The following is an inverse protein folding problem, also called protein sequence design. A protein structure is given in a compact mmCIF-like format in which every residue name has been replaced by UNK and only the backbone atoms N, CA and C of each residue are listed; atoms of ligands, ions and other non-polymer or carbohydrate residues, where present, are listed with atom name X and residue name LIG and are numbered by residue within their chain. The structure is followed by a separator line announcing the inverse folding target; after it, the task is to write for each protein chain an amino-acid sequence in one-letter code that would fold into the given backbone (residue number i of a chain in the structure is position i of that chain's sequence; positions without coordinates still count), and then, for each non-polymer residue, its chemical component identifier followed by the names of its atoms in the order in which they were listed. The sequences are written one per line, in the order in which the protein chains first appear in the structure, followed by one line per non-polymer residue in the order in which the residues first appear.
data_IF_485490230322
#
_entry.id   IF_485490230322
#
_cell.length_a   1.000
_cell.length_b   1.000
_cell.length_c   1.000
_cell.angle_alpha   90.00
_cell.angle_beta   90.00
_cell.angle_gamma   90.00
#
_symmetry.space_group_name_H-M   'P 1'
#
loop_
_entity.id
_entity.type
_entity.pdbx_description
1 polymer ?
#
# COMPACT_ATOMS: atom_id res chain seq x y z
N UNK A 1 27.49 -71.32 11.19
CA UNK A 1 26.22 -70.43 11.71
C UNK A 1 25.48 -70.21 9.94
N UNK A 2 24.69 -71.26 9.64
CA UNK A 2 23.67 -70.80 8.90
C UNK A 2 23.23 -69.93 8.82
N UNK A 3 22.38 -68.65 8.18
CA UNK A 3 21.95 -67.85 8.35
C UNK A 3 20.65 -67.94 7.61
N UNK A 4 19.28 -68.16 8.81
CA UNK A 4 18.06 -68.63 7.44
C UNK A 4 17.76 -67.88 6.51
N UNK A 5 16.82 -69.00 5.66
CA UNK A 5 16.31 -68.40 4.88
C UNK A 5 15.38 -67.35 4.64
N UNK A 6 14.98 -67.20 6.02
CA UNK A 6 13.70 -66.43 6.18
C UNK A 6 14.51 -64.82 7.23
N UNK A 7 15.68 -64.48 6.82
CA UNK A 7 16.35 -63.27 7.06
C UNK A 7 16.62 -63.06 5.87
N UNK A 8 17.21 -63.87 4.90
CA UNK A 8 17.07 -63.10 3.32
C UNK A 8 16.06 -62.64 2.96
N UNK A 9 14.74 -63.18 3.06
CA UNK A 9 13.59 -62.75 2.23
C UNK A 9 13.18 -61.51 3.23
N UNK A 10 13.23 -61.40 4.43
CA UNK A 10 12.74 -59.92 5.07
C UNK A 10 13.91 -59.14 4.80
N UNK A 11 15.43 -58.95 4.44
CA UNK A 11 16.12 -58.24 3.81
C UNK A 11 15.97 -57.78 2.78
N UNK A 12 15.61 -58.87 1.41
CA UNK A 12 14.61 -58.72 0.35
C UNK A 12 13.58 -57.70 0.38
N UNK A 13 12.88 -58.09 1.31
CA UNK A 13 11.24 -57.22 1.41
C UNK A 13 11.66 -55.50 2.10
N UNK A 14 12.47 -55.40 2.76
CA UNK A 14 13.29 -54.40 2.93
C UNK A 14 13.59 -53.22 1.95
N UNK A 15 14.69 -54.00 1.38
CA UNK A 15 15.11 -53.38 0.10
C UNK A 15 14.27 -53.08 -1.01
N UNK A 16 13.26 -53.51 -1.39
CA UNK A 16 11.94 -53.30 -1.84
C UNK A 16 11.56 -52.09 -1.67
N UNK A 17 10.95 -52.42 0.02
CA UNK A 17 10.66 -51.01 0.65
C UNK A 17 11.36 -50.22 0.33
N UNK A 18 12.20 -50.19 0.22
CA UNK A 18 13.57 -48.75 0.67
C UNK A 18 14.05 -48.13 -1.00
N UNK A 19 13.30 -49.00 -1.79
CA UNK A 19 13.52 -48.88 -3.12
C UNK A 19 12.20 -48.25 -3.73
N UNK A 20 11.03 -48.69 -3.34
CA UNK A 20 9.51 -48.02 -3.78
C UNK A 20 9.63 -46.58 -2.76
N UNK A 21 10.56 -45.76 -2.05
CA UNK A 21 10.11 -44.44 -1.12
C UNK A 21 11.33 -43.27 -1.91
N UNK A 22 11.88 -43.89 -3.11
CA UNK A 22 12.90 -42.99 -3.36
C UNK A 22 12.39 -42.97 -5.25
N UNK A 23 11.35 -43.16 -5.80
CA UNK A 23 10.98 -43.04 -7.25
C UNK A 23 9.89 -41.98 -6.83
N UNK A 24 10.44 -40.69 -7.07
CA UNK A 24 9.38 -39.45 -7.22
C UNK A 24 9.06 -40.26 -8.92
N UNK A 25 7.63 -40.41 -8.99
CA UNK A 25 7.35 -41.35 -10.10
C UNK A 25 6.91 -40.59 -10.91
N UNK A 26 7.13 -39.57 -11.97
CA UNK A 26 6.42 -39.31 -13.02
C UNK A 26 5.38 -40.07 -13.59
N UNK A 27 3.96 -39.38 -12.39
CA UNK A 27 2.95 -40.05 -12.70
C UNK A 27 2.50 -39.37 -14.30
N UNK A 28 2.63 -40.21 -15.44
CA UNK A 28 2.19 -39.99 -17.03
C UNK A 28 0.46 -39.06 -16.36
N UNK A 29 0.18 -37.87 -17.01
CA UNK A 29 -0.88 -37.31 -17.45
C UNK A 29 -1.83 -38.61 -18.09
N UNK A 30 -2.95 -38.84 -17.14
CA UNK A 30 -3.88 -39.52 -17.99
C UNK A 30 -4.53 -39.29 -19.27
N UNK A 31 -5.37 -40.17 -20.18
CA UNK A 31 -5.56 -39.54 -21.36
C UNK A 31 -7.62 -39.10 -21.06
N UNK A 32 -7.69 -38.93 -19.53
CA UNK A 32 -8.76 -37.99 -19.05
C UNK A 32 -8.49 -36.67 -18.70
N UNK A 33 -7.42 -36.44 -18.31
CA UNK A 33 -6.92 -35.17 -17.81
C UNK A 33 -7.04 -34.35 -19.25
N UNK A 34 -6.29 -35.23 -20.07
CA UNK A 34 -5.95 -34.50 -21.71
C UNK A 34 -7.65 -33.97 -22.65
N UNK A 35 -8.13 -34.97 -22.13
CA UNK A 35 -9.38 -34.93 -22.72
C UNK A 35 -10.05 -33.80 -21.93
N UNK A 36 -9.82 -33.55 -20.96
CA UNK A 36 -10.76 -32.44 -19.72
C UNK A 36 -9.87 -31.36 -20.03
N UNK A 37 -8.60 -31.51 -20.36
CA UNK A 37 -8.30 -29.76 -21.23
C UNK A 37 -8.53 -29.67 -22.40
N UNK A 38 -8.91 -30.62 -23.20
CA UNK A 38 -9.46 -30.30 -24.88
C UNK A 38 -10.94 -29.86 -24.62
N UNK A 39 -11.90 -30.39 -23.61
CA UNK A 39 -12.82 -29.98 -23.51
C UNK A 39 -13.35 -28.56 -22.91
N UNK A 40 -12.13 -27.96 -21.92
CA UNK A 40 -12.60 -26.86 -21.13
C UNK A 40 -12.42 -25.72 -22.68
N UNK A 41 -10.76 -26.20 -23.04
CA UNK A 41 -9.99 -25.21 -24.53
C UNK A 41 -11.75 -24.76 -25.35
N UNK A 42 -12.36 -25.83 -25.59
CA UNK A 42 -13.00 -25.73 -26.44
C UNK A 42 -14.68 -25.20 -25.90
N UNK A 43 -15.08 -25.03 -24.91
CA UNK A 43 -15.76 -24.47 -23.96
C UNK A 43 -15.58 -23.02 -24.16
N UNK A 44 -14.34 -22.94 -23.65
CA UNK A 44 -14.03 -21.37 -23.58
C UNK A 44 -13.84 -20.88 -25.35
N UNK A 45 -13.61 -21.72 -26.21
CA UNK A 45 -13.59 -20.91 -27.65
C UNK A 45 -14.69 -20.88 -28.16
N UNK A 46 -15.54 -21.64 -28.42
CA UNK A 46 -17.04 -21.85 -29.12
C UNK A 46 -17.83 -21.07 -27.88
N UNK A 47 -18.10 -20.69 -26.99
CA UNK A 47 -19.20 -20.61 -25.74
C UNK A 47 -18.68 -19.55 -24.62
N UNK A 48 -17.60 -19.27 -24.45
CA UNK A 48 -16.84 -17.92 -23.89
C UNK A 48 -16.83 -18.62 -22.74
N UNK A 49 -17.17 -19.17 -22.09
CA UNK A 49 -17.81 -19.97 -20.93
C UNK A 49 -16.97 -21.37 -20.59
N UNK A 50 -17.16 -22.08 -18.99
CA UNK A 50 -16.39 -22.82 -18.51
C UNK A 50 -17.32 -23.64 -17.55
N UNK A 51 -17.59 -24.89 -17.93
CA UNK A 51 -17.83 -25.90 -16.57
C UNK A 51 -17.17 -25.46 -15.37
N UNK A 52 -18.15 -25.13 -14.47
CA UNK A 52 -17.33 -25.14 -12.64
C UNK A 52 -16.04 -26.18 -12.46
N UNK A 53 -16.76 -27.50 -12.28
CA UNK A 53 -16.28 -28.56 -11.93
C UNK A 53 -15.11 -28.73 -12.87
N UNK A 54 -15.16 -28.22 -14.09
CA UNK A 54 -14.15 -28.67 -14.80
C UNK A 54 -13.42 -27.97 -15.11
N UNK A 55 -13.46 -26.49 -14.72
CA UNK A 55 -12.86 -25.68 -14.24
C UNK A 55 -11.23 -25.82 -13.12
N UNK A 56 -12.06 -26.44 -11.95
CA UNK A 56 -11.51 -26.79 -10.91
C UNK A 56 -10.59 -28.32 -11.20
N UNK A 57 -10.57 -28.99 -11.76
CA UNK A 57 -10.53 -30.53 -12.25
C UNK A 57 -9.18 -29.98 -12.72
N UNK A 58 -9.11 -28.81 -14.16
CA UNK A 58 -8.14 -28.89 -14.88
C UNK A 58 -7.30 -28.20 -14.91
N UNK A 59 -7.39 -26.62 -13.85
CA UNK A 59 -6.41 -26.35 -13.06
C UNK A 59 -5.59 -26.73 -11.97
N UNK A 60 -6.26 -28.00 -11.03
CA UNK A 60 -5.46 -28.85 -10.25
C UNK A 60 -4.15 -29.65 -11.13
N UNK A 61 -5.11 -30.51 -12.03
CA UNK A 61 -4.53 -31.30 -12.99
C UNK A 61 -3.33 -30.85 -13.55
N UNK A 62 -3.55 -29.48 -14.39
CA UNK A 62 -2.62 -28.23 -14.41
C UNK A 62 -1.13 -28.11 -13.54
N UNK A 63 -1.65 -27.73 -12.60
CA UNK A 63 -0.60 -27.59 -11.22
C UNK A 63 0.14 -28.62 -10.85
N UNK A 64 -0.94 -29.87 -10.89
CA UNK A 64 0.46 -31.53 -10.58
C UNK A 64 1.19 -31.54 -11.15
N UNK A 65 0.72 -31.25 -12.92
CA UNK A 65 1.42 -31.78 -13.95
C UNK A 65 2.20 -30.44 -14.51
N UNK A 66 2.62 -29.57 -13.75
CA UNK A 66 3.13 -28.32 -14.44
C UNK A 66 4.19 -28.36 -15.10
N UNK A 67 5.07 -29.23 -15.15
CA UNK A 67 6.31 -29.24 -15.94
C UNK A 67 6.26 -29.75 -17.25
N UNK A 68 4.82 -30.21 -17.60
CA UNK A 68 4.54 -30.78 -18.84
C UNK A 68 4.07 -29.87 -19.71
N UNK A 69 4.73 -29.92 -21.04
CA UNK A 69 3.81 -29.57 -22.13
C UNK A 69 2.40 -28.80 -22.19
N UNK A 70 1.77 -30.21 -22.32
CA UNK A 70 0.27 -29.83 -22.33
C UNK A 70 -0.37 -28.87 -21.53
N UNK A 71 0.31 -29.37 -19.93
CA UNK A 71 -0.56 -28.06 -19.04
C UNK A 71 0.48 -27.17 -19.05
N UNK A 72 1.41 -26.48 -19.84
CA UNK A 72 1.54 -25.20 -19.98
C UNK A 72 0.99 -24.67 -21.15
N UNK A 73 0.82 -25.64 -22.38
CA UNK A 73 -0.50 -24.91 -23.77
C UNK A 73 -1.45 -24.91 -23.20
N UNK A 74 -2.05 -25.52 -22.20
CA UNK A 74 -3.22 -25.20 -21.54
C UNK A 74 -3.28 -23.91 -20.90
N UNK A 75 -2.38 -23.79 -19.72
CA UNK A 75 -2.58 -22.50 -19.04
C UNK A 75 -2.68 -21.31 -19.98
N UNK A 76 -1.27 -21.43 -20.94
CA UNK A 76 -0.94 -20.23 -21.89
C UNK A 76 -2.43 -20.15 -22.40
N UNK A 77 -3.40 -20.80 -22.59
CA UNK A 77 -4.33 -20.60 -23.53
C UNK A 77 -5.76 -20.14 -22.75
N UNK A 78 -5.81 -20.88 -21.66
CA UNK A 78 -7.31 -21.07 -20.63
C UNK A 78 -6.97 -20.30 -19.55
N UNK A 79 -6.25 -20.42 -18.88
CA UNK A 79 -5.71 -19.83 -17.31
C UNK A 79 -6.28 -18.03 -17.17
N UNK A 80 -5.74 -17.53 -18.05
CA UNK A 80 -6.44 -16.14 -17.26
C UNK A 80 -8.02 -15.91 -18.07
N UNK A 81 -8.27 -16.51 -18.97
CA UNK A 81 -9.91 -16.32 -19.25
C UNK A 81 -10.84 -17.39 -18.18
N UNK A 82 -10.40 -18.28 -18.02
CA UNK A 82 -11.12 -19.02 -16.21
C UNK A 82 -11.28 -18.31 -15.57
N UNK A 83 -9.84 -17.42 -14.94
CA UNK A 83 -10.01 -16.47 -13.53
C UNK A 83 -10.60 -15.28 -13.61
N UNK A 84 -10.76 -15.29 -15.57
CA UNK A 84 -11.86 -14.22 -15.53
C UNK A 84 -13.18 -14.49 -14.86
N UNK A 85 -13.42 -15.41 -15.90
CA UNK A 85 -14.67 -15.79 -15.75
C UNK A 85 -15.17 -15.98 -14.26
N UNK A 86 -14.34 -16.75 -13.56
CA UNK A 86 -14.58 -16.83 -12.05
C UNK A 86 -14.69 -15.53 -11.36
N UNK A 87 -14.14 -14.74 -11.61
CA UNK A 87 -14.22 -13.30 -10.64
C UNK A 87 -15.30 -12.21 -11.70
N UNK A 88 -16.06 -12.71 -12.40
CA UNK A 88 -16.86 -12.08 -13.26
C UNK A 88 -18.34 -12.43 -12.24
N UNK A 89 -17.93 -13.70 -11.73
CA UNK A 89 -19.79 -13.96 -11.25
C UNK A 89 -20.44 -13.07 -10.18
N UNK A 90 -21.49 -12.92 -10.26
CA UNK A 90 -22.36 -12.55 -8.94
C UNK A 90 -22.17 -13.53 -8.01
N UNK A 91 -21.85 -13.26 -6.77
CA UNK A 91 -21.85 -14.80 -5.42
C UNK A 91 -23.24 -14.67 -4.55
N UNK A 92 -23.44 -13.56 -5.17
CA UNK A 92 -24.96 -13.82 -4.67
C UNK A 92 -26.15 -14.40 -5.51
N UNK A 93 -25.78 -14.41 -6.84
CA UNK A 93 -27.13 -15.27 -7.78
C UNK A 93 -26.14 -16.31 -8.39
N UNK A 94 -25.17 -17.23 -7.77
CA UNK A 94 -25.09 -18.37 -7.78
C UNK A 94 -25.36 -19.04 -6.54
N UNK A 95 -25.63 -20.50 -6.67
CA UNK A 95 -25.19 -21.44 -5.67
C UNK A 95 -24.55 -21.71 -4.72
N UNK A 96 -24.19 -22.77 -3.72
CA UNK A 96 -23.56 -22.96 -2.35
C UNK A 96 -21.99 -23.67 -3.65
N UNK A 97 -22.65 -24.52 -4.25
CA UNK A 97 -21.86 -25.40 -5.07
C UNK A 97 -21.03 -24.54 -6.09
N UNK A 98 -21.24 -23.58 -6.99
CA UNK A 98 -20.56 -22.77 -7.43
C UNK A 98 -20.13 -21.58 -7.35
N UNK A 99 -20.38 -21.14 -5.86
CA UNK A 99 -19.54 -20.44 -4.98
C UNK A 99 -17.92 -21.27 -4.42
N UNK A 100 -18.19 -22.47 -4.24
CA UNK A 100 -17.53 -23.34 -3.45
C UNK A 100 -16.45 -24.00 -4.77
N UNK A 101 -16.83 -24.14 -6.20
CA UNK A 101 -16.02 -24.50 -7.42
C UNK A 101 -15.20 -22.73 -7.63
N UNK A 102 -15.89 -21.62 -7.56
CA UNK A 102 -14.66 -20.37 -7.79
C UNK A 102 -14.04 -20.02 -6.76
N UNK A 103 -14.63 -20.06 -5.61
CA UNK A 103 -13.39 -20.32 -4.58
C UNK A 103 -11.58 -21.26 -4.62
N UNK A 104 -12.25 -22.46 -5.07
CA UNK A 104 -11.08 -23.31 -5.10
C UNK A 104 -10.18 -23.12 -6.24
N UNK A 105 -10.84 -22.57 -7.44
CA UNK A 105 -10.37 -22.22 -8.70
C UNK A 105 -9.03 -21.04 -8.39
N UNK A 106 -9.76 -20.08 -7.66
CA UNK A 106 -8.92 -19.00 -6.80
C UNK A 106 -8.16 -19.61 -6.16
N UNK A 107 -8.04 -20.10 -5.45
CA UNK A 107 -7.22 -20.68 -4.33
C UNK A 107 -6.01 -21.32 -5.36
N UNK A 108 -6.19 -22.28 -6.16
CA UNK A 108 -5.10 -23.07 -6.83
C UNK A 108 -4.32 -22.01 -7.53
N UNK A 109 -5.35 -20.39 -8.35
CA UNK A 109 -4.55 -19.87 -8.65
C UNK A 109 -3.57 -19.30 -8.62
N UNK A 110 -3.44 -19.08 -6.84
CA UNK A 110 -2.27 -18.50 -6.53
C UNK A 110 -0.86 -19.51 -6.34
N UNK A 111 -0.92 -20.76 -6.23
CA UNK A 111 -0.11 -21.67 -6.37
C UNK A 111 0.58 -21.64 -7.68
N UNK A 112 -0.69 -22.01 -8.82
CA UNK A 112 -0.02 -21.76 -10.04
C UNK A 112 0.59 -20.73 -10.76
N UNK A 113 0.04 -19.32 -9.85
CA UNK A 113 0.98 -17.75 -10.65
C UNK A 113 2.31 -18.00 -9.79
N UNK A 114 2.70 -18.06 -8.81
CA UNK A 114 3.81 -18.47 -7.82
C UNK A 114 4.70 -19.47 -8.92
N UNK A 115 4.32 -20.57 -8.92
CA UNK A 115 5.45 -21.33 -10.37
C UNK A 115 5.47 -20.87 -11.53
N UNK A 116 4.58 -19.71 -12.20
CA UNK A 116 4.42 -19.20 -13.44
C UNK A 116 5.84 -18.28 -13.38
N UNK A 117 5.67 -17.45 -12.30
CA UNK A 117 6.61 -16.65 -12.17
C UNK A 117 7.70 -17.11 -11.88
N UNK A 118 8.00 -17.72 -11.25
CA UNK A 118 9.12 -18.82 -10.73
C UNK A 118 10.35 -19.24 -12.17
N UNK A 119 9.27 -19.66 -12.99
CA UNK A 119 9.62 -19.97 -14.17
C UNK A 119 9.62 -18.97 -15.44
N UNK A 120 9.78 -17.48 -15.28
CA UNK A 120 9.93 -16.38 -15.59
C UNK A 120 8.77 -15.94 -16.94
N UNK A 121 7.42 -16.48 -16.67
CA UNK A 121 6.15 -16.48 -17.48
C UNK A 121 5.53 -14.94 -16.74
N UNK A 122 6.67 -13.97 -17.04
CA UNK A 122 5.76 -12.63 -15.97
C UNK A 122 4.62 -12.19 -17.19
N UNK A 123 4.97 -12.18 -18.24
CA UNK A 123 4.34 -11.32 -19.32
C UNK A 123 2.27 -12.15 -18.74
N UNK A 124 2.41 -13.81 -19.00
CA UNK A 124 1.14 -14.15 -18.62
C UNK A 124 0.46 -14.02 -16.79
N UNK A 125 1.62 -14.24 -16.08
CA UNK A 125 1.43 -14.62 -14.80
C UNK A 125 0.69 -13.28 -13.76
N UNK A 126 1.44 -12.19 -14.15
CA UNK A 126 1.18 -11.13 -13.25
C UNK A 126 -0.21 -10.28 -13.86
N UNK A 127 -0.68 -10.39 -14.74
CA UNK A 127 -1.90 -9.41 -15.11
C UNK A 127 -2.88 -10.65 -14.50
N UNK A 128 -2.86 -12.04 -14.53
CA UNK A 128 -3.70 -12.57 -13.55
C UNK A 128 -3.81 -12.05 -12.25
N UNK A 129 -2.67 -12.74 -11.92
CA UNK A 129 -2.11 -12.11 -10.45
C UNK A 129 -2.75 -10.47 -10.47
N UNK A 130 -2.81 -9.32 -10.57
CA UNK A 130 -3.63 -8.06 -10.68
C UNK A 130 -4.91 -8.52 -10.83
N UNK A 131 -5.65 -9.65 -11.79
CA UNK A 131 -6.94 -9.79 -11.91
C UNK A 131 -7.29 -10.14 -10.44
N UNK A 132 -6.78 -11.00 -9.75
CA UNK A 132 -7.02 -11.69 -8.26
C UNK A 132 -7.12 -10.90 -7.28
N UNK A 133 -6.40 -10.54 -6.94
CA UNK A 133 -6.18 -9.04 -6.29
C UNK A 133 -7.23 -7.98 -6.75
N UNK A 134 -7.19 -7.45 -7.62
CA UNK A 134 -8.59 -6.31 -7.84
C UNK A 134 -9.65 -6.94 -7.43
N UNK A 135 -9.71 -5.46 -6.12
CA UNK A 135 -11.06 -5.34 -5.40
C UNK A 135 -12.38 -5.14 -6.33
N UNK A 136 -11.80 -4.73 -7.67
CA UNK A 136 -13.01 -3.89 -8.55
C UNK A 136 -13.82 -5.20 -9.08
N UNK A 137 -12.96 -6.44 -8.74
CA UNK A 137 -13.89 -7.66 -9.51
C UNK A 137 -15.77 -8.12 -9.10
N UNK A 138 -16.63 -8.35 -9.66
CA UNK A 138 -17.94 -8.85 -9.54
C UNK A 138 -18.09 -9.77 -8.40
N UNK A 139 -17.69 -10.64 -8.27
CA UNK A 139 -17.22 -11.84 -7.29
C UNK A 139 -16.99 -11.09 -6.23
N UNK A 140 -16.10 -10.18 -5.65
CA UNK A 140 -15.77 -9.82 -4.81
C UNK A 140 -16.58 -7.94 -4.25
N UNK A 141 -16.85 -7.69 -4.73
CA UNK A 141 -17.91 -6.33 -4.52
C UNK A 141 -19.43 -6.97 -3.96
N UNK A 142 -19.67 -5.85 -3.04
CA UNK A 142 -20.93 -5.77 -2.50
C UNK A 142 -21.67 -4.92 -3.30
N UNK A 143 -22.69 -5.38 -3.85
CA UNK A 143 -23.76 -4.36 -4.68
C UNK A 143 -24.25 -4.13 -3.99
N UNK A 144 -24.11 -2.41 -4.05
CA UNK A 144 -24.46 -0.89 -3.55
C UNK A 144 -26.09 -1.26 -4.46
N UNK A 145 -27.03 -1.54 -4.33
CA UNK A 145 -28.55 -1.55 -5.02
C UNK A 145 -28.45 0.30 -5.35
N UNK A 146 -28.22 1.13 -6.61
CA UNK A 146 -28.27 2.01 -6.57
C UNK A 146 -29.26 3.02 -6.49
N UNK A 147 -28.76 4.12 -5.53
CA UNK A 147 -29.78 5.57 -5.89
C UNK A 147 -30.99 5.61 -6.23
N UNK A 148 -31.93 4.94 -5.64
CA UNK A 148 -33.09 5.02 -6.03
C UNK A 148 -34.00 5.10 -4.40
N UNK A 149 -34.53 5.87 -3.44
CA UNK A 149 -34.84 6.14 -2.58
C UNK A 149 -35.23 4.92 -1.58
N UNK A 150 -34.60 4.74 -0.27
CA UNK A 150 -34.91 3.95 0.96
C UNK A 150 -34.72 2.76 1.38
N UNK A 151 -34.09 2.16 0.66
CA UNK A 151 -33.85 0.33 0.41
C UNK A 151 -32.38 0.34 1.31
N UNK A 152 -32.32 0.32 3.08
CA UNK A 152 -31.48 0.23 4.00
C UNK A 152 -31.29 -1.30 4.16
N UNK A 153 -32.08 -1.93 3.38
CA UNK A 153 -32.14 -3.55 3.70
C UNK A 153 -31.76 -4.32 3.20
N UNK A 154 -31.13 -4.41 2.20
CA UNK A 154 -30.19 -5.45 1.07
C UNK A 154 -29.22 -5.12 0.26
N UNK A 155 -27.94 -4.68 1.07
CA UNK A 155 -26.51 -5.06 0.63
C UNK A 155 -26.45 -6.51 0.73
N UNK A 156 -26.52 -6.76 -0.70
CA UNK A 156 -26.20 -8.38 -0.72
C UNK A 156 -24.25 -7.99 -1.02
N UNK A 157 -23.79 -8.87 -0.09
CA UNK A 157 -22.60 -8.89 0.27
C UNK A 157 -22.18 -9.92 -1.04
N UNK A 158 -20.60 -9.04 -1.28
CA UNK A 158 -19.75 -10.05 -2.24
C UNK A 158 -18.87 -11.22 -1.47
N UNK A 159 -18.06 -11.20 -1.79
CA UNK A 159 -16.89 -12.94 -1.25
C UNK A 159 -15.57 -11.48 -1.22
N UNK A 160 -15.41 -10.81 -0.45
CA UNK A 160 -14.45 -9.91 -0.04
C UNK A 160 -13.32 -11.05 0.81
N UNK A 161 -13.69 -12.19 1.58
CA UNK A 161 -13.04 -12.71 2.25
C UNK A 161 -12.09 -13.59 1.39
N UNK A 162 -12.79 -14.01 0.06
CA UNK A 162 -11.73 -15.09 -0.83
C UNK A 162 -10.83 -14.12 -1.53
N UNK A 163 -10.95 -13.15 -2.08
CA UNK A 163 -9.69 -12.31 -2.07
C UNK A 163 -8.53 -11.97 -1.17
N UNK A 164 -9.04 -11.71 0.52
CA UNK A 164 -8.09 -11.95 1.61
C UNK A 164 -7.31 -13.19 1.46
N UNK A 165 -8.37 -13.74 1.22
CA UNK A 165 -7.71 -15.42 1.26
C UNK A 165 -6.58 -15.37 0.05
N UNK A 166 -6.91 -15.41 -1.14
CA UNK A 166 -5.90 -15.14 -2.31
C UNK A 166 -4.76 -14.54 -2.00
N UNK A 167 -4.85 -13.06 -1.52
CA UNK A 167 -3.58 -12.27 -1.02
C UNK A 167 -2.64 -13.27 0.47
N UNK A 168 -3.30 -13.52 1.60
CA UNK A 168 -2.56 -14.44 2.50
C UNK A 168 -2.35 -15.78 1.81
N UNK A 169 -2.43 -16.02 0.92
CA UNK A 169 -1.95 -17.09 0.45
C UNK A 169 -0.61 -17.37 -0.19
N UNK A 170 -1.13 -15.63 -1.05
CA UNK A 170 0.60 -15.27 -1.79
C UNK A 170 1.12 -15.35 -0.63
N UNK A 171 0.96 -14.53 0.38
CA UNK A 171 1.64 -13.90 1.33
C UNK A 171 2.54 -15.40 1.66
N UNK A 172 1.97 -15.94 2.10
CA UNK A 172 2.58 -17.45 2.82
C UNK A 172 3.48 -18.16 1.97
N UNK A 173 3.21 -18.26 0.56
CA UNK A 173 4.01 -18.42 -0.46
C UNK A 173 4.95 -17.87 -0.48
N UNK A 174 5.77 -16.77 -0.15
CA UNK A 174 6.61 -15.72 0.17
C UNK A 174 6.35 -14.88 -1.32
N UNK A 175 5.11 -14.87 -1.88
CA UNK A 175 4.99 -14.11 -3.27
C UNK A 175 5.41 -12.76 -3.48
N UNK A 176 5.94 -11.75 -2.59
CA UNK A 176 5.90 -10.93 -1.98
C UNK A 176 7.31 -10.46 -2.49
N UNK A 177 8.42 -11.31 -2.24
CA UNK A 177 9.85 -12.02 -2.68
C UNK A 177 9.42 -12.38 -3.76
N UNK A 178 8.61 -13.04 -4.50
CA UNK A 178 8.96 -13.17 -5.78
C UNK A 178 8.97 -11.97 -6.76
N UNK A 179 7.84 -11.49 -6.57
CA UNK A 179 7.48 -10.27 -7.03
C UNK A 179 8.41 -9.20 -6.97
N UNK A 180 9.23 -8.86 -5.90
CA UNK A 180 10.24 -7.99 -5.95
C UNK A 180 11.61 -8.63 -7.07
N UNK A 181 12.08 -9.88 -7.29
CA UNK A 181 12.39 -10.23 -7.98
C UNK A 181 12.20 -10.41 -8.99
N UNK A 182 11.19 -10.42 -9.37
CA UNK A 182 10.16 -10.78 -11.00
C UNK A 182 10.54 -9.06 -11.68
N UNK A 183 10.35 -7.91 -10.27
CA UNK A 183 10.06 -6.46 -11.28
C UNK A 183 11.57 -6.38 -11.19
N UNK A 184 12.57 -6.63 -10.36
CA UNK A 184 13.87 -6.48 -10.71
C UNK A 184 14.24 -6.95 -12.18
N UNK A 185 13.58 -8.61 -12.46
CA UNK A 185 14.03 -9.12 -13.50
C UNK A 185 13.98 -8.31 -14.94
N UNK A 186 12.57 -8.13 -14.54
CA UNK A 186 12.36 -6.83 -15.60
C UNK A 186 12.10 -5.91 -16.05
N UNK A 187 12.82 -4.78 -14.71
CA UNK A 187 13.27 -3.82 -15.02
C UNK A 187 14.90 -3.76 -15.47
N UNK A 188 15.45 -4.57 -15.50
CA UNK A 188 16.45 -5.09 -15.71
C UNK A 188 16.83 -5.81 -16.86
N UNK A 189 16.31 -6.23 -17.60
CA UNK A 189 15.87 -6.35 -19.11
C UNK A 189 15.91 -5.18 -20.03
N UNK A 190 14.87 -4.33 -19.53
CA UNK A 190 14.85 -3.25 -20.34
C UNK A 190 16.03 -2.13 -20.67
N UNK A 191 16.89 -2.42 -19.63
CA UNK A 191 17.97 -1.25 -19.77
C UNK A 191 18.84 -1.63 -20.97
N UNK A 192 19.17 -3.03 -21.11
CA UNK A 192 20.05 -3.74 -21.93
C UNK A 192 20.26 -3.51 -23.32
N UNK A 193 20.29 -2.20 -24.32
CA UNK A 193 20.82 -2.22 -24.86
C UNK A 193 20.39 -2.67 -26.64
N UNK A 194 18.93 -3.08 -26.33
CA UNK A 194 18.13 -3.83 -27.84
C UNK A 194 17.08 -2.73 -27.72
N UNK A 195 17.01 -1.04 -27.86
CA UNK A 195 16.05 -0.14 -28.69
C UNK A 195 15.94 -0.68 -30.25
N UNK A 196 14.99 -2.07 -30.20
CA UNK A 196 14.06 -2.30 -31.05
C UNK A 196 12.92 -1.91 -30.79
N UNK A 197 12.28 -1.11 -31.26
CA UNK A 197 10.72 -0.57 -31.68
C UNK A 197 9.96 -1.49 -30.32
N UNK A 198 9.46 -1.23 -29.74
CA UNK A 198 8.21 -1.05 -28.81
C UNK A 198 7.68 -1.68 -27.47
N UNK A 199 8.18 -2.40 -27.17
CA UNK A 199 7.72 -3.61 -26.21
C UNK A 199 8.95 -3.91 -25.07
N UNK A 200 10.04 -3.32 -24.75
CA UNK A 200 10.87 -4.21 -23.85
C UNK A 200 10.51 -3.08 -22.32
N UNK A 201 9.74 -3.27 -21.60
CA UNK A 201 10.07 -2.13 -20.51
C UNK A 201 8.68 -2.89 -19.34
N UNK A 202 8.79 -2.47 -18.14
CA UNK A 202 7.81 -2.95 -17.10
C UNK A 202 6.61 -2.91 -17.59
N UNK A 203 6.41 -1.08 -18.66
CA UNK A 203 5.43 -0.83 -18.90
C UNK A 203 4.36 -1.87 -20.09
N UNK A 204 5.73 -2.57 -20.41
CA UNK A 204 4.72 -4.05 -21.78
C UNK A 204 4.00 -5.23 -20.94
N UNK A 205 4.25 -5.05 -19.39
CA UNK A 205 3.66 -6.26 -18.51
C UNK A 205 2.55 -5.48 -17.56
N UNK A 206 2.53 -4.38 -16.80
CA UNK A 206 1.83 -3.76 -16.07
C UNK A 206 1.79 -2.08 -15.86
N UNK A 207 1.08 -1.59 -15.81
CA UNK A 207 0.68 -0.08 -16.46
C UNK A 207 0.41 0.12 -14.41
N UNK A 208 0.32 1.79 -14.27
CA UNK A 208 -0.17 2.24 -13.31
C UNK A 208 -1.34 1.62 -12.54
N UNK A 209 -2.32 1.54 -12.65
CA UNK A 209 -3.71 0.85 -12.20
C UNK A 209 -3.34 -0.78 -11.52
N UNK A 210 -2.11 -1.59 -12.67
CA UNK A 210 -1.92 -2.81 -11.86
C UNK A 210 -0.83 -2.77 -10.36
N UNK A 211 -0.08 -1.59 -11.04
CA UNK A 211 1.32 -1.79 -9.83
C UNK A 211 0.07 -0.76 -8.68
N UNK A 212 -1.07 -0.40 -8.79
CA UNK A 212 -1.94 0.50 -7.78
C UNK A 212 -2.62 -1.01 -7.25
N UNK A 213 -2.76 -1.94 -7.93
CA UNK A 213 -3.38 -3.02 -7.09
C UNK A 213 -2.39 -3.93 -6.58
N UNK A 214 -1.59 -4.12 -6.81
CA UNK A 214 -0.40 -5.11 -6.29
C UNK A 214 0.03 -4.05 -4.58
N UNK A 215 0.17 -2.79 -5.34
CA UNK A 215 0.72 -2.22 -3.74
C UNK A 215 -0.50 -1.75 -3.07
N UNK A 216 -1.37 -2.45 -3.56
CA UNK A 216 -2.70 -2.25 -2.13
C UNK A 216 -3.04 -3.45 -1.52
N UNK A 217 -2.69 -4.07 -2.40
CA UNK A 217 -2.46 -5.74 -1.49
C UNK A 217 -1.56 -5.58 -0.53
N UNK A 218 -0.31 -4.96 -0.82
CA UNK A 218 0.54 -5.12 0.05
C UNK A 218 0.37 -4.27 1.40
N UNK A 219 -0.10 -3.23 1.00
CA UNK A 219 -0.47 -2.64 2.49
C UNK A 219 -1.20 -3.14 3.28
N UNK A 220 -2.73 -3.80 2.80
CA UNK A 220 -3.89 -4.27 3.32
C UNK A 220 -2.72 -5.48 4.23
N UNK A 221 -1.59 -6.36 3.14
CA UNK A 221 -1.17 -7.46 4.37
C UNK A 221 0.16 -7.04 5.09
N UNK A 222 0.21 -5.89 5.11
CA UNK A 222 1.67 -5.28 5.44
C UNK A 222 2.22 -5.60 6.16
N UNK A 223 1.18 -6.86 8.01
CA UNK A 223 1.73 -7.25 8.89
C UNK A 223 2.45 -8.62 8.41
N UNK A 224 2.22 -8.97 7.30
CA UNK A 224 2.50 -10.44 7.07
C UNK A 224 3.94 -10.64 5.81
N UNK A 225 4.49 -9.25 5.53
CA UNK A 225 5.28 -9.22 4.34
C UNK A 225 6.77 -8.00 5.42
N UNK A 226 7.50 -8.91 5.38
CA UNK A 226 8.90 -8.15 5.84
C UNK A 226 9.06 -6.20 5.09
N UNK A 227 9.69 -5.93 6.28
CA UNK A 227 9.77 -4.25 5.99
C UNK A 227 10.65 -3.79 5.06
N UNK A 228 11.58 -4.59 4.69
CA UNK A 228 12.89 -4.82 3.95
C UNK A 228 12.03 -5.23 2.47
N UNK A 229 11.18 -6.03 2.52
CA UNK A 229 10.74 -6.19 0.78
C UNK A 229 9.60 -5.16 0.86
N UNK A 230 8.98 -4.94 1.28
CA UNK A 230 7.62 -3.91 1.09
C UNK A 230 8.81 -3.09 1.07
N UNK A 231 9.55 -2.18 1.42
CA UNK A 231 10.54 -0.99 1.09
C UNK A 231 11.28 -1.43 0.07
N UNK A 232 12.04 -1.89 -0.21
CA UNK A 232 12.80 -2.62 -1.65
C UNK A 232 11.43 -2.69 -3.17
N UNK A 233 10.23 -3.02 -2.80
CA UNK A 233 9.36 -2.98 -4.31
C UNK A 233 9.04 -1.53 -3.86
N UNK A 234 8.84 -0.67 -2.89
CA UNK A 234 8.54 0.73 -3.17
C UNK A 234 9.63 1.78 -3.95
N UNK A 235 11.09 0.94 -3.15
CA UNK A 235 11.96 1.84 -3.64
C UNK A 235 12.02 1.71 -5.23
N UNK A 236 11.76 0.38 -5.36
CA UNK A 236 12.12 -0.13 -7.39
C UNK A 236 11.03 0.45 -8.22
N UNK A 237 9.96 0.67 -7.44
CA UNK A 237 8.97 1.07 -8.81
C UNK A 237 8.77 2.47 -8.58
N UNK A 238 9.09 3.49 -7.65
CA UNK A 238 9.46 4.82 -7.63
C UNK A 238 10.54 5.39 -8.40
N UNK A 239 11.80 4.45 -8.23
CA UNK A 239 12.88 4.87 -9.13
C UNK A 239 12.98 4.51 -10.99
N UNK A 240 11.19 3.46 -11.27
CA UNK A 240 11.18 3.70 -12.05
C UNK A 240 10.63 4.63 -12.86
N UNK A 241 9.47 5.25 -11.70
CA UNK A 241 8.60 6.48 -12.38
C UNK A 241 9.87 7.51 -12.79
N UNK A 242 11.23 7.49 -11.69
CA UNK A 242 12.10 8.97 -12.15
C UNK A 242 12.70 8.47 -13.06
N UNK A 243 12.75 7.04 -14.20
CA UNK A 243 13.58 7.54 -15.23
C UNK A 243 12.77 6.88 -16.71
N UNK A 244 11.15 7.01 -16.45
CA UNK A 244 10.18 6.72 -17.53
C UNK A 244 10.30 7.97 -18.50
N UNK A 245 10.34 7.34 -19.46
CA UNK A 245 9.91 8.60 -20.85
C UNK A 245 8.84 9.27 -20.59
N UNK A 246 8.65 10.47 -21.38
CA UNK A 246 7.53 11.37 -20.72
C UNK A 246 6.38 11.16 -22.25
N UNK A 247 7.14 10.20 -23.07
CA UNK A 247 5.75 9.66 -23.72
C UNK A 247 5.11 8.12 -23.06
N UNK A 248 6.32 7.81 -22.34
CA UNK A 248 5.08 6.48 -21.26
C UNK A 248 3.98 7.40 -20.44
N UNK A 249 5.30 8.66 -19.83
CA UNK A 249 3.96 9.40 -18.60
C UNK A 249 2.88 10.00 -19.42
N UNK A 250 3.05 10.26 -20.58
CA UNK A 250 1.76 10.98 -21.23
C UNK A 250 0.97 10.36 -21.48
N UNK A 251 1.11 7.96 -21.41
CA UNK A 251 -0.11 7.50 -21.79
C UNK A 251 -0.56 6.94 -20.04
N UNK A 252 0.56 7.32 -19.36
CA UNK A 252 -0.06 6.58 -18.03
C UNK A 252 -1.15 7.42 -17.15
N UNK A 253 -2.14 6.91 -16.07
CA UNK A 253 -3.06 7.54 -15.53
C UNK A 253 -2.71 8.81 -14.73
N UNK A 254 -2.50 9.92 -14.57
CA UNK A 254 -2.43 10.76 -13.83
C UNK A 254 -2.79 10.15 -12.15
N UNK A 255 -4.29 9.69 -12.33
CA UNK A 255 -5.00 9.17 -10.87
C UNK A 255 -4.11 8.29 -10.92
N UNK A 256 -4.07 7.20 -11.27
CA UNK A 256 -3.22 5.99 -11.11
C UNK A 256 -2.32 6.14 -10.46
N UNK A 257 -0.96 7.02 -11.19
CA UNK A 257 0.12 7.33 -10.42
C UNK A 257 0.25 7.97 -8.77
N UNK A 258 -0.71 9.43 -8.92
CA UNK A 258 -1.02 9.88 -7.87
C UNK A 258 -1.59 9.01 -6.65
N UNK A 259 -2.46 7.89 -6.56
CA UNK A 259 -2.45 6.60 -6.08
C UNK A 259 -1.62 5.67 -6.05
N UNK A 260 -1.17 5.20 -6.24
CA UNK A 260 0.51 4.67 -6.34
C UNK A 260 1.39 5.58 -4.93
N UNK A 261 1.89 6.89 -5.70
CA UNK A 261 2.31 7.33 -4.20
C UNK A 261 1.76 7.78 -3.02
N UNK A 262 0.72 7.78 -3.30
CA UNK A 262 -0.16 7.58 -2.08
C UNK A 262 -0.41 6.31 -0.93
N UNK A 263 -0.56 5.55 -1.77
CA UNK A 263 -0.20 4.07 -1.08
C UNK A 263 1.35 4.09 -0.84
N UNK A 264 2.25 4.09 -1.22
CA UNK A 264 3.67 4.06 -0.64
C UNK A 264 3.60 5.19 0.33
N UNK A 265 2.72 6.39 0.80
CA UNK A 265 3.01 7.24 1.78
C UNK A 265 2.64 6.76 2.64
N UNK A 266 1.59 5.79 2.41
CA UNK A 266 0.83 5.15 3.44
C UNK A 266 1.67 4.36 4.17
N UNK A 267 2.10 3.44 3.24
CA UNK A 267 3.45 2.83 3.78
C UNK A 267 4.50 3.43 4.35
N UNK A 268 4.66 4.39 4.47
CA UNK A 268 5.48 5.12 4.81
C UNK A 268 4.98 5.58 6.54
N UNK A 269 3.98 6.13 6.20
CA UNK A 269 3.29 6.73 7.87
C UNK A 269 3.05 5.43 8.71
N UNK A 270 2.67 4.55 7.70
CA UNK A 270 2.80 3.08 9.08
C UNK A 270 3.85 2.73 9.58
N UNK A 271 5.08 3.27 9.32
CA UNK A 271 6.02 3.18 9.76
C UNK A 271 7.04 1.62 9.16
N UNK A 272 6.12 0.75 7.28
CA UNK A 272 6.51 -0.20 7.32
C UNK A 272 7.71 0.31 5.90
N UNK A 273 7.55 0.99 5.47
CA UNK A 273 9.08 1.76 4.69
C UNK A 273 9.67 3.11 4.98
N UNK A 274 10.96 2.36 5.11
CA UNK A 274 11.55 4.23 5.38
C UNK A 274 11.43 5.57 4.88
N UNK A 275 11.09 6.57 5.66
CA UNK A 275 10.74 8.05 4.87
C UNK A 275 12.26 8.19 4.09
N UNK A 276 13.14 8.12 4.32
CA UNK A 276 14.16 8.13 3.90
C UNK A 276 14.94 7.71 2.84
N UNK A 277 14.14 6.45 2.51
CA UNK A 277 14.23 5.68 1.54
C UNK A 277 13.93 6.11 0.22
N UNK A 278 12.31 7.28 0.87
CA UNK A 278 11.41 7.61 -0.32
C UNK A 278 11.15 8.84 -0.74
N UNK A 279 11.38 9.60 0.25
CA UNK A 279 11.45 10.94 0.62
C UNK A 279 12.48 11.61 -1.12
N UNK A 280 13.69 11.26 -1.36
CA UNK A 280 14.16 11.85 -2.26
C UNK A 280 13.31 11.30 -3.55
N UNK A 281 13.53 10.26 -3.89
CA UNK A 281 12.69 9.68 -4.90
C UNK A 281 11.10 10.41 -5.75
N UNK A 282 10.74 11.05 -4.46
CA UNK A 282 9.24 11.67 -4.43
C UNK A 282 9.28 13.14 -4.84
N UNK A 283 10.79 13.71 -4.42
CA UNK A 283 10.61 14.76 -5.15
C UNK A 283 11.39 14.73 -6.46
N UNK A 284 11.99 13.65 -6.71
CA UNK A 284 12.79 13.71 -8.40
C UNK A 284 11.42 13.25 -9.54
N UNK A 285 10.61 12.38 -8.77
CA UNK A 285 9.66 12.06 -9.54
C UNK A 285 8.52 13.90 -9.75
N UNK A 286 8.53 14.19 -8.63
CA UNK A 286 7.68 15.55 -8.77
C UNK A 286 8.40 16.43 -9.52
N UNK A 287 9.71 16.79 -9.50
CA UNK A 287 10.52 17.98 -10.14
C UNK A 287 10.16 17.08 -11.75
N UNK A 288 10.63 15.95 -11.85
CA UNK A 288 10.01 15.54 -13.62
C UNK A 288 8.62 15.89 -14.29
N UNK A 289 7.52 15.64 -13.15
CA UNK A 289 6.23 15.96 -13.80
C UNK A 289 6.06 17.57 -13.76
N UNK A 290 7.01 18.59 -13.10
CA UNK A 290 7.05 19.91 -13.40
C UNK A 290 7.15 20.43 -14.67
N UNK A 291 8.70 19.98 -14.90
CA UNK A 291 9.33 20.38 -15.63
C UNK A 291 8.89 19.74 -17.32
N UNK A 292 7.95 18.48 -17.23
CA UNK A 292 7.25 18.25 -18.40
C UNK A 292 6.60 19.54 -19.25
N UNK A 293 6.87 18.75 -20.28
CA UNK A 293 6.16 20.01 -21.76
C UNK A 293 4.61 19.84 -21.13
N UNK A 294 3.93 18.82 -21.12
CA UNK A 294 2.66 18.63 -21.28
C UNK A 294 1.88 19.36 -19.87
N UNK A 295 0.89 20.24 -20.15
CA UNK A 295 0.44 21.21 -19.12
C UNK A 295 -0.37 19.99 -17.91
N UNK A 296 -1.56 19.47 -18.19
CA UNK A 296 -1.59 18.28 -17.38
C UNK A 296 -1.07 17.58 -16.81
N UNK A 297 0.53 17.10 -16.49
CA UNK A 297 1.45 16.65 -16.23
C UNK A 297 2.57 17.41 -14.99
N UNK A 298 2.55 19.16 -15.78
CA UNK A 298 2.56 19.84 -14.95
C UNK A 298 1.65 19.87 -13.68
N UNK A 299 0.40 20.30 -14.19
CA UNK A 299 -0.81 20.33 -12.92
C UNK A 299 -0.65 19.36 -11.91
N UNK A 300 -0.28 17.83 -12.19
CA UNK A 300 -0.65 17.11 -11.39
C UNK A 300 1.05 17.43 -10.53
N UNK A 301 2.23 17.52 -11.23
CA UNK A 301 3.22 17.38 -10.22
C UNK A 301 3.12 19.05 -9.40
N UNK A 302 2.55 19.79 -9.77
CA UNK A 302 2.12 20.75 -8.80
C UNK A 302 1.22 20.89 -7.29
N UNK A 303 0.38 19.91 -7.82
CA UNK A 303 -0.36 19.20 -6.75
C UNK A 303 0.43 17.85 -5.80
N UNK A 304 1.29 17.54 -6.50
CA UNK A 304 2.74 16.29 -5.61
C UNK A 304 3.29 17.43 -4.77
N UNK A 305 3.92 19.20 -5.02
CA UNK A 305 4.48 19.51 -4.46
C UNK A 305 3.78 19.79 -3.02
N UNK A 306 2.81 20.50 -2.83
CA UNK A 306 1.82 20.51 -2.38
C UNK A 306 1.48 19.50 -1.43
N UNK A 307 1.30 18.17 -1.40
CA UNK A 307 1.63 17.04 -0.82
C UNK A 307 3.03 16.78 0.10
N UNK A 308 3.75 17.02 -0.44
CA UNK A 308 5.41 17.17 -0.19
C UNK A 308 5.61 18.10 0.85
N UNK A 309 4.65 19.33 0.48
CA UNK A 309 4.91 20.28 1.61
C UNK A 309 4.49 20.31 2.87
N UNK A 310 3.48 19.40 2.70
CA UNK A 310 2.26 19.32 3.86
C UNK A 310 2.86 18.05 4.55
N UNK A 311 3.38 17.04 4.10
CA UNK A 311 4.22 15.74 4.30
C UNK A 311 5.22 16.49 5.52
N UNK A 312 6.40 17.67 4.39
CA UNK A 312 7.75 18.19 5.69
C UNK A 312 6.67 18.76 6.89
N UNK A 313 5.54 19.87 6.59
CA UNK A 313 5.08 19.82 7.59
C UNK A 313 4.78 19.10 8.58
N UNK A 314 4.13 17.93 8.48
CA UNK A 314 3.76 17.49 9.47
C UNK A 314 4.99 16.51 10.10
N UNK A 315 6.04 16.05 9.15
CA UNK A 315 7.12 15.93 9.68
C UNK A 315 8.10 16.71 11.01
N UNK A 316 7.80 17.39 10.61
CA UNK A 316 8.77 18.99 11.71
C UNK A 316 8.40 18.08 13.07
N UNK A 317 9.54 18.27 13.78
CA UNK A 317 9.56 18.36 15.43
C UNK A 317 9.36 19.10 16.09
N UNK A 318 8.19 19.13 16.81
CA UNK A 318 7.79 20.33 17.80
C UNK A 318 8.61 20.85 18.24
N UNK A 319 8.63 22.55 18.49
CA UNK A 319 9.40 23.35 19.35
C UNK A 319 9.37 22.60 20.83
N UNK A 320 10.88 22.60 21.50
CA UNK A 320 10.83 21.96 22.68
C UNK A 320 10.06 23.12 24.10
N UNK A 321 9.88 24.66 23.66
CA UNK A 321 9.62 25.58 24.25
C UNK A 321 8.88 26.74 23.25
N UNK A 322 8.35 27.59 23.99
CA UNK A 322 7.67 28.69 23.77
C UNK A 322 7.87 29.79 24.74
N UNK A 323 8.68 30.61 24.04
CA UNK A 323 8.79 32.04 25.22
C UNK A 323 7.39 33.09 24.60
N UNK A 324 6.58 32.95 25.81
CA UNK A 324 5.47 34.29 25.57
C UNK A 324 5.46 35.35 26.52
N UNK A 325 5.61 36.75 25.40
CA UNK A 325 6.17 38.06 25.99
C UNK A 325 5.16 38.30 25.31
N UNK A 326 5.02 40.22 26.21
CA UNK A 326 4.52 41.12 25.70
C UNK A 326 2.44 41.18 25.74
N UNK A 327 2.13 40.04 26.57
CA UNK A 327 0.40 39.45 26.60
C UNK A 327 0.55 41.14 27.88
N UNK A 328 -0.59 41.68 27.43
CA UNK A 328 -1.25 42.71 28.18
C UNK A 328 -1.73 42.22 30.02
N UNK A 329 -2.06 40.78 29.20
CA UNK A 329 -2.45 39.58 30.77
C UNK A 329 -0.94 38.87 31.50
N UNK A 330 -0.54 39.59 32.60
CA UNK A 330 1.08 39.74 32.44
C UNK A 330 1.55 38.39 33.14
N UNK A 331 0.28 37.60 33.31
CA UNK A 331 0.83 36.09 34.30
C UNK A 331 0.45 35.04 33.08
N UNK A 332 0.66 35.44 31.79
CA UNK A 332 0.59 34.55 31.10
C UNK A 332 1.70 34.72 30.18
N UNK A 333 2.69 35.49 30.65
CA UNK A 333 4.13 35.80 30.00
C UNK A 333 5.43 34.90 30.65
N UNK A 334 5.94 34.20 30.03
CA UNK A 334 6.91 33.22 30.71
C UNK A 334 6.82 31.87 29.47
N UNK A 335 7.66 31.11 30.22
CA UNK A 335 7.98 29.97 29.13
C UNK A 335 7.33 28.28 29.32
N UNK A 336 6.43 28.22 28.19
CA UNK A 336 5.06 27.39 27.95
C UNK A 336 6.61 25.94 26.79
N UNK A 337 6.30 24.61 28.10
CA UNK A 337 7.10 23.73 27.53
C UNK A 337 6.20 22.60 26.95
N UNK A 338 6.82 21.94 25.84
CA UNK A 338 5.81 21.04 25.29
C UNK A 338 5.49 19.59 26.30
N UNK A 339 4.27 19.60 26.14
CA UNK A 339 4.01 18.60 26.88
C UNK A 339 4.72 17.53 26.81
N UNK A 340 5.24 16.43 27.59
CA UNK A 340 6.02 15.08 27.11
C UNK A 340 5.12 14.19 26.52
N UNK A 341 5.04 13.11 25.60
CA UNK A 341 4.21 12.57 25.08
C UNK A 341 2.92 12.57 24.39
N UNK A 342 3.14 14.18 23.92
CA UNK A 342 1.34 14.66 23.25
C UNK A 342 1.80 14.51 21.53
N UNK A 343 0.68 14.12 21.56
CA UNK A 343 0.58 13.57 19.90
C UNK A 343 0.72 14.74 18.75
N UNK A 344 0.07 15.99 20.12
CA UNK A 344 -0.21 17.38 19.49
C UNK A 344 0.87 18.23 19.76
N UNK A 345 0.89 19.55 19.42
CA UNK A 345 1.65 20.73 19.71
C UNK A 345 0.97 21.28 21.02
N UNK A 346 1.00 20.71 22.54
CA UNK A 346 0.43 21.36 23.71
C UNK A 346 1.75 21.68 24.50
N UNK A 347 1.62 23.35 25.10
CA UNK A 347 2.70 23.19 25.71
C UNK A 347 1.80 23.99 27.10
N UNK A 348 2.66 23.42 28.00
CA UNK A 348 2.18 23.92 29.59
C UNK A 348 3.26 25.16 29.91
N UNK A 349 2.33 26.35 31.11
CA UNK A 349 3.58 26.89 31.56
C UNK A 349 2.99 26.90 33.37
N UNK A 350 3.56 26.43 34.12
CA UNK A 350 2.95 26.71 35.27
C UNK A 350 4.17 27.76 35.88
N UNK A 351 3.04 28.70 37.05
CA UNK A 351 3.50 29.59 37.66
C UNK A 351 3.76 29.23 38.86
N UNK A 352 5.31 29.72 38.98
CA UNK A 352 5.94 29.76 40.18
C UNK A 352 5.33 30.18 41.65
N UNK A 353 4.77 29.11 42.33
CA UNK A 353 4.61 30.19 43.60
C UNK A 353 2.83 29.33 43.82
N UNK A 354 1.99 29.08 42.91
CA UNK A 354 0.34 28.74 42.42
C UNK A 354 0.12 27.64 41.60
N UNK A 355 -0.82 27.18 42.24
CA UNK A 355 -1.14 26.02 41.05
C UNK A 355 -1.93 26.37 39.83
N UNK A 356 -1.86 27.59 39.30
CA UNK A 356 -2.12 28.13 38.15
C UNK A 356 -1.35 27.09 37.07
N UNK A 357 -2.03 26.67 36.35
CA UNK A 357 -1.56 25.93 34.98
C UNK A 357 -2.02 26.35 33.79
N UNK A 358 -1.26 27.00 33.00
CA UNK A 358 -1.45 27.96 31.41
C UNK A 358 -1.43 26.83 30.26
N UNK A 359 -2.52 26.95 29.63
CA UNK A 359 -2.20 25.97 28.20
C UNK A 359 -1.82 26.43 27.12
N UNK A 360 -1.07 26.50 26.04
CA UNK A 360 -0.73 26.63 24.74
C UNK A 360 -1.61 25.48 24.08
N UNK A 361 -2.37 25.67 23.28
CA UNK A 361 -3.15 24.33 22.79
C UNK A 361 -3.38 24.78 21.48
N UNK A 362 -3.94 23.77 20.28
CA UNK A 362 -4.81 23.77 19.50
C UNK A 362 -6.08 23.25 19.62
N UNK A 363 -7.31 23.64 18.85
CA UNK A 363 -8.44 22.58 18.91
C UNK A 363 -9.28 22.97 17.61
N UNK A 364 -10.50 21.94 17.58
CA UNK A 364 -10.71 21.97 16.39
C UNK A 364 -12.56 22.35 16.69
N UNK A 365 -12.98 23.41 16.06
CA UNK A 365 -13.93 24.11 16.84
C UNK A 365 -15.58 23.30 16.49
N UNK A 366 -16.33 23.95 16.44
CA UNK A 366 -18.11 23.39 15.93
C UNK A 366 -18.07 23.08 14.68
N UNK A 367 -17.46 24.45 14.02
CA UNK A 367 -17.28 25.20 12.50
C UNK A 367 -16.48 24.12 11.74
N UNK A 368 -15.59 23.09 12.35
CA UNK A 368 -14.46 22.54 11.86
C UNK A 368 -13.02 23.29 11.75
N UNK A 369 -13.35 24.54 12.04
CA UNK A 369 -11.98 25.30 11.66
C UNK A 369 -11.54 25.39 12.71
N UNK A 370 -9.79 25.32 12.81
CA UNK A 370 -8.90 24.85 14.03
C UNK A 370 -8.85 26.06 14.36
N UNK A 371 -7.92 26.22 16.18
CA UNK A 371 -8.48 27.88 16.55
C UNK A 371 -7.38 27.32 17.52
N UNK A 372 -6.09 28.27 17.99
CA UNK A 372 -5.02 28.47 19.15
C UNK A 372 -5.70 28.83 20.09
N UNK A 373 -5.40 28.65 21.38
CA UNK A 373 -5.69 29.00 22.32
C UNK A 373 -4.40 29.17 23.48
N UNK A 374 -4.69 30.37 24.43
CA UNK A 374 -3.78 30.30 25.65
C UNK A 374 -4.80 30.53 26.52
N UNK A 375 -4.57 29.73 27.63
CA UNK A 375 -6.02 29.74 28.38
C UNK A 375 -5.35 29.29 30.24
N UNK A 376 -6.06 29.52 30.87
CA UNK A 376 -5.66 28.75 32.36
C UNK A 376 -6.77 27.63 32.34
N UNK A 377 -6.02 26.37 32.44
CA UNK A 377 -6.46 25.10 32.72
C UNK A 377 -7.17 24.94 33.66
N UNK A 378 -9.11 24.18 33.80
CA UNK A 378 -9.11 24.00 34.82
C UNK A 378 -9.28 22.74 35.60
N UNK A 379 -8.75 23.07 37.02
CA UNK A 379 -8.24 22.07 37.92
C UNK A 379 -8.86 20.64 37.59
N UNK A 380 -10.13 20.21 37.50
CA UNK A 380 -10.80 18.95 37.26
C UNK A 380 -10.59 18.68 36.04
N UNK A 381 -10.96 19.57 34.83
CA UNK A 381 -11.49 19.10 33.85
C UNK A 381 -10.51 20.14 32.78
N UNK A 382 -9.17 20.11 32.72
CA UNK A 382 -8.49 20.62 31.45
C UNK A 382 -8.23 20.20 30.16
N UNK A 383 -8.99 21.43 29.47
CA UNK A 383 -8.83 21.56 28.00
C UNK A 383 -10.15 21.02 27.35
N UNK A 384 -11.28 21.99 28.66
CA UNK A 384 -12.47 21.60 28.02
C UNK A 384 -13.42 22.89 28.31
N UNK A 385 -14.43 23.04 27.85
CA UNK A 385 -15.03 24.54 27.65
C UNK A 385 -15.12 25.02 29.23
N UNK A 386 -14.68 24.66 30.06
CA UNK A 386 -14.06 25.16 31.65
C UNK A 386 -13.40 25.83 31.25
N UNK A 387 -11.99 25.81 31.20
CA UNK A 387 -10.63 26.39 30.61
C UNK A 387 -11.14 27.70 30.47
N UNK A 388 -10.50 28.86 30.69
CA UNK A 388 -10.37 30.15 31.09
C UNK A 388 -9.46 30.90 30.07
N UNK A 389 -9.85 31.43 28.29
CA UNK A 389 -9.44 31.72 27.20
C UNK A 389 -9.34 33.27 27.26
N UNK A 390 -7.90 33.45 27.40
CA UNK A 390 -7.36 34.64 27.28
C UNK A 390 -6.92 35.65 25.87
N UNK A 391 -6.20 34.45 24.84
CA UNK A 391 -5.88 34.97 23.91
C UNK A 391 -6.44 33.76 22.87
N UNK A 392 -6.87 34.16 21.49
CA UNK A 392 -7.29 33.21 20.38
C UNK A 392 -6.56 33.26 19.15
N UNK A 393 -6.31 32.14 17.94
CA UNK A 393 -5.90 32.55 16.94
C UNK A 393 -6.55 31.51 15.94
N UNK A 394 -7.67 31.89 14.98
CA UNK A 394 -7.95 31.00 14.13
C UNK A 394 -6.68 30.36 13.26
N UNK A 395 -6.34 29.31 13.24
CA UNK A 395 -5.21 28.95 11.99
C UNK A 395 -5.48 28.97 10.59
N UNK A 396 -5.19 29.81 10.03
CA UNK A 396 -4.58 29.95 8.58
C UNK A 396 -4.30 29.18 7.41
N UNK A 397 -2.57 28.66 7.97
CA UNK A 397 -1.65 27.90 7.51
C UNK A 397 -1.12 26.87 8.07
N UNK A 398 -0.64 27.22 9.05
CA UNK A 398 0.07 26.46 9.78
C UNK A 398 -0.46 25.56 11.23
N UNK A 399 -1.39 24.74 10.83
CA UNK A 399 -2.24 23.86 11.73
C UNK A 399 -1.70 23.57 13.00
N UNK A 400 -0.34 23.19 12.91
CA UNK A 400 0.14 22.27 13.46
C UNK A 400 1.47 22.93 14.18
N UNK A 401 1.77 24.37 14.85
CA UNK A 401 2.25 24.95 15.51
C UNK A 401 1.83 26.26 15.80
N UNK A 402 2.09 26.52 17.17
CA UNK A 402 1.36 27.91 17.74
C UNK A 402 1.94 29.17 16.62
N UNK A 403 0.92 29.94 16.13
CA UNK A 403 1.23 30.89 15.59
C UNK A 403 2.23 32.24 16.51
N UNK A 404 2.69 32.94 15.67
CA UNK A 404 3.95 33.51 16.68
C UNK A 404 3.46 34.87 16.63
N UNK A 405 2.46 35.65 16.15
CA UNK A 405 1.98 36.62 16.02
C UNK A 405 0.59 36.63 16.19
N UNK A 406 -0.28 37.89 15.80
CA UNK A 406 -1.89 38.19 15.50
C UNK A 406 -2.74 37.40 16.35
N UNK A 407 -1.94 37.21 17.44
CA UNK A 407 -3.53 36.78 18.86
C UNK A 407 -4.75 37.80 18.96
N UNK A 408 -5.77 37.58 19.33
CA UNK A 408 -6.61 38.23 19.63
C UNK A 408 -6.96 37.95 21.04
N UNK A 409 -7.22 39.06 21.84
CA UNK A 409 -7.55 39.04 23.19
C UNK A 409 -9.03 38.18 23.38
N UNK A 410 -9.49 37.16 23.56
CA UNK A 410 -10.44 36.52 24.52
C UNK A 410 -11.09 36.89 25.34
N UNK A 411 -12.16 36.24 26.26
CA UNK A 411 -12.34 36.46 27.68
C UNK A 411 -11.71 37.13 28.38
N UNK A 412 -10.96 36.80 29.28
CA UNK A 412 -10.19 37.51 30.08
C UNK A 412 -8.66 38.43 29.61
N UNK A 413 -8.49 38.03 28.28
CA UNK A 413 -7.11 38.43 27.70
C UNK A 413 -7.77 40.28 27.60
N UNK A 414 -6.36 40.85 27.62
CA UNK A 414 -6.05 42.16 27.73
C UNK A 414 -5.18 42.77 26.46
N UNK A 415 -5.51 43.86 25.93
CA UNK A 415 -4.17 44.27 25.16
C UNK A 415 -3.20 44.92 26.04
N UNK A 416 -1.38 44.58 25.33
CA UNK A 416 -1.43 44.14 24.14
C UNK A 416 -1.42 42.73 23.57
N UNK A 417 -1.77 41.76 22.22
CA UNK A 417 -1.89 40.48 22.35
C UNK A 417 -0.40 40.10 22.29
N UNK A 418 -0.40 38.79 23.24
CA UNK A 418 1.34 37.97 23.00
C UNK A 418 2.03 37.88 21.58
N UNK A 419 3.22 38.07 21.74
CA UNK A 419 4.33 37.79 20.84
C UNK A 419 4.85 36.36 21.53
N UNK A 420 4.82 35.19 20.19
CA UNK A 420 5.57 33.67 20.50
C UNK A 420 6.49 33.87 19.86
N UNK A 421 7.88 32.77 20.80
CA UNK A 421 8.91 32.78 20.18
C UNK A 421 9.48 31.14 20.65
N UNK A 422 9.01 30.80 19.55
CA UNK A 422 9.55 29.29 19.84
C UNK A 422 11.62 29.17 20.22
N UNK A 423 11.77 28.54 20.99
CA UNK A 423 12.91 27.86 21.08
C UNK A 423 13.18 26.86 20.11
N UNK A 424 14.14 26.79 19.20
CA UNK A 424 14.89 26.14 18.31
C UNK A 424 15.38 24.93 18.67
N UNK A 425 14.67 23.18 18.56
CA UNK A 425 15.52 22.35 19.07
C UNK A 425 17.04 22.61 18.48
N UNK A 426 17.17 23.25 18.96
CA UNK A 426 19.35 22.48 18.87
C UNK A 426 19.19 20.96 18.80
N UNK A 427 18.97 20.16 18.15
CA UNK A 427 18.96 18.87 17.76
C UNK A 427 21.24 18.92 17.54
N UNK A 428 21.20 18.04 18.41
CA UNK A 428 22.59 18.03 18.77
C UNK A 428 23.49 17.52 17.12
N UNK A 429 23.68 18.66 16.78
CA UNK A 429 25.12 18.35 15.84
C UNK A 429 24.64 17.88 14.27
N UNK A 430 23.78 16.89 14.23
CA UNK A 430 23.42 16.02 13.02
C UNK A 430 22.03 16.52 12.54
N UNK A 431 21.79 17.60 11.72
CA UNK A 431 20.48 17.47 11.38
C UNK A 431 20.45 16.34 10.56
N UNK A 432 19.29 15.64 10.45
CA UNK A 432 18.77 14.22 9.91
C UNK A 432 18.06 15.07 8.47
N UNK A 433 19.63 14.37 7.98
CA UNK A 433 19.28 14.91 6.46
C UNK A 433 18.66 13.81 5.53
N UNK A 434 18.14 13.12 6.31
CA UNK A 434 16.74 12.38 5.36
C UNK A 434 15.23 13.20 5.76
N UNK A 435 14.98 13.84 6.40
CA UNK A 435 13.86 14.38 6.58
C UNK A 435 13.45 15.47 5.12
N UNK A 436 12.18 15.54 5.00
CA UNK A 436 11.74 16.37 3.66
C UNK A 436 12.37 17.63 3.71
N UNK A 437 12.08 18.22 5.15
CA UNK A 437 12.05 19.79 4.66
C UNK A 437 14.09 19.78 4.80
N UNK A 438 15.02 19.14 5.47
CA UNK A 438 15.70 19.66 5.13
C UNK A 438 16.47 18.67 3.48
N UNK A 439 15.58 17.91 3.25
CA UNK A 439 15.87 17.83 1.66
C UNK A 439 15.36 18.76 1.02
N UNK A 440 13.97 19.44 1.03
CA UNK A 440 13.71 20.73 0.26
C UNK A 440 14.39 21.84 0.72
N UNK A 441 14.75 22.31 1.56
CA UNK A 441 15.72 23.20 2.13
C UNK A 441 17.51 23.07 1.33
N UNK A 442 18.03 22.37 0.81
CA UNK A 442 18.94 22.19 0.20
C UNK A 442 18.73 21.17 -1.32
N UNK A 443 17.35 21.28 -1.75
CA UNK A 443 17.32 20.91 -2.74
C UNK A 443 17.38 22.02 -4.16
N UNK A 444 18.88 22.22 -5.01
CA UNK A 444 18.26 22.62 -5.93
C UNK A 444 18.73 21.83 -7.41
N UNK A 445 16.93 22.04 -8.31
CA UNK A 445 16.96 21.98 -9.76
C UNK A 445 18.05 21.51 -10.29
N UNK A 446 18.51 20.87 -10.92
CA UNK A 446 19.61 20.41 -11.79
C UNK A 446 18.79 20.95 -12.81
N UNK A 447 19.51 22.30 -13.75
CA UNK A 447 19.78 23.12 -14.85
C UNK A 447 20.18 22.18 -16.18
#
# INVERSE_FOLDING_TARGET
MERSSAEKKENQKRRKKSQEDTSHDDEEMDDEELELFHIVQDDLRVKSTVGWQNAVKSLNSALTHIDRPESQRFLDYSFSKIISIMLDQHSSKIGAFEKSCVTQCLSVSIPLIITQLKAGKYHQALPILVMVFSKKKTFYKDLRTSAMIGSYWNKVPGAPEVRAQCIASFCELQGFHLLLSTLEQVMANSSADKVKEGEEGLEAVVDSEDIRILLQAMLEFRTSIPDTISTSICVLIMTYFTKITDSVLKKESSDAIGAVLAIIRRLVDSGVVAAAAINKLWLEITQRYVESTSLPLRLFGLEQINLIVNSARASRSFPPRYIVRNAGTSMLNGVYTLKPDSTTATYVHQREGTDQVFTLFCCTMKSGSKWWFISEADKMQPGSDQDIDYYQHQSQYEEYLPPTHNWVPTGKGVAPAPELIPETVLENGDEDQTRLDYILSSWRPTN
#
